data_IF_374616535064
#
_entry.id   IF_374616535064
#
_cell.length_a   1.000
_cell.length_b   1.000
_cell.length_c   1.000
_cell.angle_alpha   90.00
_cell.angle_beta   90.00
_cell.angle_gamma   90.00
#
_symmetry.space_group_name_H-M   'P 1'
#
loop_
_entity.id
_entity.type
_entity.pdbx_description
1 polymer ?
#
# COMPACT_ATOMS: atom_id res chain seq x y z
N UNK A 1 -8.74 28.83 17.03
CA UNK A 1 -9.23 27.93 16.69
C UNK A 1 -8.18 27.68 17.66
N UNK A 2 -9.05 26.28 19.17
CA UNK A 2 -8.40 25.91 19.86
C UNK A 2 -7.33 24.66 19.54
N UNK A 3 -6.47 24.47 20.57
CA UNK A 3 -5.94 22.44 20.89
C UNK A 3 -6.44 21.64 19.95
N UNK A 4 -8.05 21.56 20.97
CA UNK A 4 -8.83 20.05 20.79
C UNK A 4 -9.64 20.48 19.45
N UNK A 5 -10.08 21.33 18.77
CA UNK A 5 -10.20 21.60 17.82
C UNK A 5 -9.22 21.48 16.17
N UNK A 6 -7.93 21.44 16.62
CA UNK A 6 -6.93 21.28 15.76
C UNK A 6 -6.54 19.71 15.24
N UNK A 7 -6.54 19.24 17.12
CA UNK A 7 -6.42 17.79 17.01
C UNK A 7 -7.60 17.02 15.92
N UNK A 8 -8.77 17.58 16.33
CA UNK A 8 -9.96 16.87 15.79
C UNK A 8 -10.07 17.06 14.07
N UNK A 9 -9.65 17.87 13.74
CA UNK A 9 -9.01 18.19 12.31
C UNK A 9 -7.65 17.22 11.71
N UNK A 10 -6.91 17.09 12.26
CA UNK A 10 -6.01 16.22 12.21
C UNK A 10 -6.40 14.68 11.76
N UNK A 11 -7.36 14.46 13.34
CA UNK A 11 -7.75 12.73 13.37
C UNK A 11 -8.39 12.90 11.87
N UNK A 12 -8.89 13.49 11.78
CA UNK A 12 -10.03 13.95 10.40
C UNK A 12 -9.32 13.26 9.18
N UNK A 13 -8.41 14.29 9.02
CA UNK A 13 -7.34 14.04 7.69
C UNK A 13 -6.47 13.13 7.91
N UNK A 14 -6.25 12.71 8.59
CA UNK A 14 -5.32 11.43 9.03
C UNK A 14 -6.22 10.05 8.75
N UNK A 15 -7.82 10.28 8.73
CA UNK A 15 -8.90 9.09 8.62
C UNK A 15 -8.87 8.69 6.54
N UNK A 16 -9.05 9.73 5.84
CA UNK A 16 -9.61 10.70 4.81
C UNK A 16 -8.22 9.54 4.20
N UNK A 17 -6.77 10.36 4.22
CA UNK A 17 -5.59 9.89 3.60
C UNK A 17 -5.46 8.56 4.07
N UNK A 18 -5.90 7.93 5.45
CA UNK A 18 -5.62 6.29 5.21
C UNK A 18 -6.70 5.68 4.40
N UNK A 19 -8.01 5.95 4.55
CA UNK A 19 -8.76 5.57 2.94
C UNK A 19 -8.32 5.67 2.02
N UNK A 20 -7.61 6.90 1.43
CA UNK A 20 -7.26 6.71 0.16
C UNK A 20 -6.17 5.83 -0.06
N UNK A 21 -5.10 5.90 0.95
CA UNK A 21 -3.83 4.53 1.14
C UNK A 21 -4.28 3.70 0.60
N UNK A 22 -5.41 3.01 1.54
CA UNK A 22 -5.71 1.60 1.50
C UNK A 22 -6.29 1.51 0.24
N UNK A 23 -6.66 2.21 -0.76
CA UNK A 23 -7.68 1.65 -1.56
C UNK A 23 -6.14 1.98 -2.79
N UNK A 24 -5.24 2.32 -2.64
CA UNK A 24 -3.79 2.50 -3.65
C UNK A 24 -2.53 0.78 -3.02
N UNK A 25 -2.89 0.74 -1.79
CA UNK A 25 -2.05 -0.16 -1.48
C UNK A 25 -2.65 -1.26 -1.90
N UNK A 26 -4.17 -1.54 -2.02
CA UNK A 26 -4.83 -2.97 -3.18
C UNK A 26 -4.68 -2.28 -4.45
N UNK A 27 -4.66 -1.42 -5.28
CA UNK A 27 -4.64 -1.93 -6.29
C UNK A 27 -3.05 -2.11 -6.95
N UNK A 28 -2.17 -1.30 -6.06
CA UNK A 28 -0.44 -1.93 -6.20
C UNK A 28 -0.85 -3.78 -5.90
N UNK A 29 -1.69 -4.00 -4.43
CA UNK A 29 -1.20 -5.68 -4.65
C UNK A 29 -1.59 -6.23 -5.71
N UNK A 30 -2.47 -5.97 -6.75
CA UNK A 30 -3.53 -6.57 -7.72
C UNK A 30 -2.34 -6.22 -8.74
N UNK A 31 -1.48 -5.10 -9.04
CA UNK A 31 -0.41 -4.92 -9.88
C UNK A 31 0.60 -6.15 -9.99
N UNK A 32 0.95 -5.79 -8.52
CA UNK A 32 2.30 -7.18 -8.00
C UNK A 32 1.73 -8.46 -8.33
N UNK A 33 0.60 -8.91 -8.28
CA UNK A 33 -0.19 -10.06 -8.88
C UNK A 33 -0.46 -10.47 -9.98
N UNK A 34 -0.41 -9.69 -10.64
CA UNK A 34 -1.07 -9.59 -11.89
C UNK A 34 0.75 -9.50 -13.22
N UNK A 35 1.93 -8.76 -12.47
CA UNK A 35 3.06 -9.07 -12.68
C UNK A 35 4.04 -10.23 -12.49
N UNK A 36 3.33 -11.12 -11.38
CA UNK A 36 3.90 -12.20 -11.16
C UNK A 36 3.17 -13.34 -12.44
N UNK A 37 1.85 -13.15 -12.81
CA UNK A 37 1.37 -13.94 -13.92
C UNK A 37 2.05 -13.81 -15.26
N UNK A 38 2.31 -12.58 -15.37
CA UNK A 38 3.20 -11.99 -16.57
C UNK A 38 4.89 -12.72 -16.86
N UNK A 39 5.01 -13.31 -15.59
CA UNK A 39 6.49 -14.08 -15.46
C UNK A 39 7.22 -13.00 -15.17
N UNK A 40 7.14 -11.69 -14.22
CA UNK A 40 8.22 -11.24 -14.11
C UNK A 40 8.94 -11.72 -12.08
N UNK A 41 10.13 -11.93 -12.21
CA UNK A 41 10.85 -12.17 -10.73
C UNK A 41 10.22 -11.54 -9.92
N UNK A 42 9.78 -11.78 -8.71
CA UNK A 42 9.83 -11.11 -7.38
C UNK A 42 11.19 -10.30 -7.15
N UNK A 43 12.53 -10.07 -7.09
CA UNK A 43 13.36 -9.43 -7.49
C UNK A 43 12.77 -7.91 -7.94
N UNK A 44 12.68 -8.34 -9.02
CA UNK A 44 12.32 -7.42 -10.01
C UNK A 44 11.36 -6.56 -9.68
N UNK A 45 9.99 -6.69 -9.70
CA UNK A 45 8.89 -6.36 -8.71
C UNK A 45 8.87 -5.29 -7.80
N UNK A 46 9.96 -6.15 -6.91
CA UNK A 46 10.46 -5.32 -5.23
C UNK A 46 11.31 -3.76 -5.96
N UNK A 47 12.33 -4.11 -6.73
CA UNK A 47 13.03 -3.19 -7.24
C UNK A 47 12.08 -1.80 -7.81
N UNK A 48 11.36 -1.76 -8.87
CA UNK A 48 10.02 -1.50 -9.31
C UNK A 48 9.14 -0.61 -8.41
N UNK A 49 8.49 -1.62 -7.45
CA UNK A 49 7.83 -1.17 -6.50
C UNK A 49 8.45 -0.63 -4.94
N UNK A 50 9.37 -0.53 -5.15
CA UNK A 50 10.40 0.48 -3.69
C UNK A 50 9.85 -0.76 -2.85
N UNK A 51 9.59 -2.41 -2.91
CA UNK A 51 9.31 -2.78 -1.57
C UNK A 51 10.43 -4.19 -1.58
N UNK A 52 10.22 -4.68 -0.10
CA UNK A 52 11.38 -5.39 0.21
C UNK A 52 10.92 -6.82 -0.94
N UNK A 53 12.14 -7.44 -1.04
CA UNK A 53 11.36 -9.19 -1.54
C UNK A 53 10.36 -9.73 -0.79
N UNK A 54 10.40 -9.57 0.49
CA UNK A 54 9.31 -10.65 1.51
C UNK A 54 8.12 -9.91 1.50
N UNK A 55 7.85 -8.82 1.11
CA UNK A 55 6.85 -7.85 1.49
C UNK A 55 6.14 -8.15 0.17
N UNK A 56 6.74 -7.97 -0.96
CA UNK A 56 6.14 -8.61 -2.77
C UNK A 56 5.39 -10.08 -2.65
N UNK A 57 6.80 -11.16 -2.18
CA UNK A 57 5.85 -12.37 -1.52
C UNK A 57 4.50 -12.67 -0.77
N UNK A 58 4.89 -11.64 0.02
CA UNK A 58 3.55 -11.44 1.22
C UNK A 58 2.33 -11.35 0.25
N UNK A 59 2.55 -10.41 -0.31
CA UNK A 59 1.22 -9.34 -1.41
C UNK A 59 1.08 -10.52 -2.41
N UNK A 60 1.54 -11.25 -3.05
CA UNK A 60 1.31 -12.27 -4.12
C UNK A 60 0.70 -13.39 -3.14
N UNK A 61 0.95 -14.03 -1.93
CA UNK A 61 0.09 -14.78 -1.37
C UNK A 61 -0.92 -14.68 -0.19
N UNK A 62 -1.31 -12.99 -0.61
CA UNK A 62 -2.46 -12.60 -0.25
C UNK A 62 -2.50 -12.52 1.34
N UNK A 63 -1.64 -12.90 2.11
CA UNK A 63 -1.14 -12.81 3.67
C UNK A 63 -0.74 -11.48 3.94
N UNK A 64 -1.46 -10.83 4.51
CA UNK A 64 -1.38 -9.43 5.16
C UNK A 64 -0.72 -9.12 6.35
#
# INVERSE_FOLDING_TARGET
>A
MDRLSQIGRKRARRREVAAEASVLDEQLGELVRAAFADGYTGPRIAEVAQLSKPRVYQIRSRRR
#
